data_IF_172993621639
#
_entry.id   IF_172993621639
#
_cell.length_a   1.000
_cell.length_b   1.000
_cell.length_c   1.000
_cell.angle_alpha   90.00
_cell.angle_beta   90.00
_cell.angle_gamma   90.00
#
_symmetry.space_group_name_H-M   'P 1'
#
loop_
_entity.id
_entity.type
_entity.pdbx_description
1 polymer ?
#
# COMPACT_ATOMS: atom_id res chain seq x y z
N UNK A 1 15.38 -52.91 11.81
CA UNK A 1 17.09 -52.35 12.72
C UNK A 1 17.14 -51.40 12.27
N UNK A 2 17.79 -50.35 12.20
CA UNK A 2 17.93 -49.34 13.82
C UNK A 2 17.52 -48.25 14.01
N UNK A 3 16.64 -47.61 14.48
CA UNK A 3 16.81 -47.31 15.96
C UNK A 3 17.25 -45.70 15.66
N UNK A 4 16.58 -44.91 16.65
CA UNK A 4 17.08 -43.29 17.11
C UNK A 4 17.02 -42.22 16.08
N UNK A 5 16.67 -41.28 17.05
CA UNK A 5 16.29 -40.57 18.52
C UNK A 5 15.64 -39.50 18.33
N UNK A 6 15.47 -39.64 20.10
CA UNK A 6 14.84 -38.47 20.50
C UNK A 6 15.24 -37.08 20.77
N UNK A 7 14.35 -36.09 20.94
CA UNK A 7 14.63 -34.76 21.38
C UNK A 7 13.07 -34.24 22.23
N UNK A 8 12.58 -34.45 23.43
CA UNK A 8 11.73 -33.50 23.64
C UNK A 8 11.52 -31.73 24.03
N UNK A 9 11.20 -31.18 24.14
CA UNK A 9 10.89 -29.81 24.73
C UNK A 9 9.65 -29.57 25.36
N UNK A 10 9.22 -28.94 26.38
CA UNK A 10 8.47 -29.16 27.11
C UNK A 10 7.61 -26.83 27.07
N UNK A 11 6.14 -27.28 26.65
CA UNK A 11 5.80 -26.13 26.80
C UNK A 11 4.30 -26.62 27.99
N UNK A 12 3.31 -25.85 28.94
CA UNK A 12 3.66 -24.97 29.56
C UNK A 12 3.28 -24.67 31.08
N UNK A 13 3.34 -24.15 31.90
CA UNK A 13 2.49 -23.32 33.07
C UNK A 13 1.07 -23.70 33.65
N UNK A 14 1.20 -23.80 34.92
CA UNK A 14 0.03 -23.44 35.15
C UNK A 14 -0.25 -22.99 36.45
N UNK A 15 -1.60 -21.95 36.98
CA UNK A 15 -2.13 -21.63 38.11
C UNK A 15 -1.60 -20.48 38.84
N UNK A 16 -2.82 -19.62 38.73
CA UNK A 16 -3.49 -19.08 40.02
C UNK A 16 -2.50 -17.88 40.70
N UNK A 17 -3.46 -16.59 40.97
CA UNK A 17 -3.32 -15.96 42.31
C UNK A 17 -3.17 -14.87 42.30
N UNK A 18 -4.69 -13.69 42.71
CA UNK A 18 -5.08 -12.97 43.94
C UNK A 18 -3.63 -11.95 44.26
N UNK A 19 -4.40 -10.69 44.56
CA UNK A 19 -4.29 -9.79 45.66
C UNK A 19 -3.80 -8.52 45.00
N UNK A 20 -4.64 -7.93 46.02
CA UNK A 20 -4.74 -5.97 46.58
C UNK A 20 -3.58 -5.41 46.82
N UNK A 21 -3.64 -3.77 46.83
CA UNK A 21 -4.20 -2.91 47.86
C UNK A 21 -2.52 -1.94 47.90
N UNK A 22 -2.41 -0.93 47.67
CA UNK A 22 -2.00 0.04 48.20
C UNK A 22 -0.82 0.55 49.16
N UNK A 23 -0.02 1.34 48.93
CA UNK A 23 -0.15 2.30 50.32
C UNK A 23 0.05 4.03 49.28
N UNK A 24 -0.59 5.03 50.59
CA UNK A 24 -0.64 5.91 50.41
C UNK A 24 0.46 6.60 51.02
N UNK A 25 1.22 7.95 50.83
CA UNK A 25 2.17 8.75 51.28
C UNK A 25 1.79 10.38 51.30
N UNK A 26 1.22 10.77 52.67
CA UNK A 26 1.27 12.28 53.38
C UNK A 26 2.61 12.84 53.60
N UNK A 27 2.69 13.93 53.32
CA UNK A 27 3.46 14.85 53.66
C UNK A 27 3.04 16.32 53.84
N UNK A 28 2.53 16.84 54.64
CA UNK A 28 1.58 18.25 54.25
C UNK A 28 3.22 19.83 55.47
N UNK A 29 2.94 20.56 54.58
CA UNK A 29 3.53 22.27 55.28
C UNK A 29 3.26 23.00 54.33
N UNK A 30 2.80 23.43 54.73
CA UNK A 30 1.90 25.10 54.39
C UNK A 30 2.70 26.40 54.22
N UNK A 31 1.46 26.78 53.63
CA UNK A 31 1.30 28.53 53.29
C UNK A 31 1.36 29.44 52.77
N UNK A 32 0.54 29.93 51.77
CA UNK A 32 -0.18 30.67 51.09
C UNK A 32 1.17 31.92 50.88
N UNK A 33 0.64 33.19 50.46
CA UNK A 33 -0.39 33.49 49.16
C UNK A 33 0.33 33.98 47.64
N UNK A 34 -0.78 33.86 46.99
CA UNK A 34 -0.62 34.96 45.47
C UNK A 34 -1.97 34.68 44.85
N UNK A 35 -2.77 36.08 44.59
CA UNK A 35 -4.19 35.80 44.06
C UNK A 35 -4.02 36.08 42.76
N UNK A 36 -5.32 35.53 41.93
CA UNK A 36 -6.23 35.95 40.82
C UNK A 36 -5.56 36.65 39.47
N UNK A 37 -5.69 36.08 38.52
CA UNK A 37 -5.68 36.76 37.12
C UNK A 37 -6.08 36.00 36.13
N UNK A 38 -7.97 35.74 35.68
CA UNK A 38 -8.45 35.24 34.56
C UNK A 38 -8.14 35.84 33.59
N UNK A 39 -7.68 34.88 32.60
CA UNK A 39 -8.41 34.94 30.64
C UNK A 39 -7.66 33.33 30.34
N UNK A 40 -9.21 33.21 30.56
CA UNK A 40 -9.46 31.76 29.47
C UNK A 40 -9.40 32.13 28.28
N UNK A 41 -8.73 32.53 27.51
CA UNK A 41 -8.25 32.44 26.13
C UNK A 41 -8.47 31.01 25.57
N UNK A 42 -10.19 30.63 25.64
CA UNK A 42 -10.56 29.18 24.62
C UNK A 42 -9.77 29.95 23.43
N UNK A 43 -8.41 29.31 22.47
CA UNK A 43 -8.36 28.99 21.68
C UNK A 43 -8.91 27.39 21.07
N UNK A 44 -9.82 28.60 20.35
CA UNK A 44 -10.43 27.27 19.52
C UNK A 44 -9.63 26.46 18.96
N UNK A 45 -9.33 25.47 19.26
CA UNK A 45 -8.53 24.77 18.25
C UNK A 45 -8.97 24.30 17.08
N UNK A 46 -8.95 25.49 16.48
CA UNK A 46 -9.29 25.14 14.87
C UNK A 46 -8.93 23.49 14.22
N UNK A 47 -9.89 22.47 14.30
CA UNK A 47 -9.31 21.35 13.88
C UNK A 47 -9.08 21.35 12.40
N UNK A 48 -7.74 20.91 12.40
CA UNK A 48 -7.20 21.08 10.48
C UNK A 48 -8.06 19.63 10.19
N UNK A 49 -9.16 19.97 9.47
CA UNK A 49 -9.96 19.32 8.64
C UNK A 49 -8.40 18.50 8.48
N UNK A 50 -7.71 17.54 8.66
CA UNK A 50 -6.77 16.41 7.84
C UNK A 50 -7.53 15.98 6.47
N UNK A 51 -6.83 17.25 5.33
CA UNK A 51 -7.25 16.65 4.29
C UNK A 51 -6.72 15.72 4.08
N UNK A 52 -6.55 14.46 3.30
CA UNK A 52 -6.27 13.28 3.05
C UNK A 52 -5.04 13.71 2.00
N UNK A 53 -4.20 14.84 2.23
CA UNK A 53 -3.11 15.10 1.10
C UNK A 53 -3.68 14.61 -0.21
N UNK A 54 -4.46 13.61 -0.91
CA UNK A 54 -4.47 13.75 -2.49
C UNK A 54 -5.52 14.99 -2.99
N UNK A 55 -4.60 15.10 -3.80
CA UNK A 55 -5.15 15.88 -5.08
C UNK A 55 -5.39 15.23 -6.50
N UNK A 56 -5.86 15.78 -7.29
CA UNK A 56 -6.63 15.11 -8.64
C UNK A 56 -5.12 14.84 -9.38
N UNK A 57 -4.79 13.85 -10.19
CA UNK A 57 -3.82 13.52 -10.72
C UNK A 57 -3.21 14.96 -12.05
N UNK A 58 -2.35 14.71 -11.98
CA UNK A 58 -2.04 16.64 -13.31
C UNK A 58 -0.97 15.96 -14.11
N UNK A 59 -0.87 16.04 -15.79
CA UNK A 59 -2.65 16.61 -16.35
C UNK A 59 -3.25 15.36 -16.30
N UNK A 60 -4.90 15.95 -15.79
CA UNK A 60 -5.80 15.33 -16.54
C UNK A 60 -5.98 14.23 -17.31
N UNK A 61 -5.89 12.56 -17.02
CA UNK A 61 -5.84 11.34 -17.24
C UNK A 61 -6.77 10.39 -17.47
N UNK A 62 -7.11 9.80 -18.33
CA UNK A 62 -7.87 8.69 -18.42
C UNK A 62 -7.54 7.57 -17.44
N UNK A 63 -7.59 7.19 -16.66
CA UNK A 63 -6.67 5.93 -15.77
C UNK A 63 -6.65 4.53 -16.86
N UNK A 64 -8.22 4.38 -17.53
CA UNK A 64 -8.24 3.09 -18.07
C UNK A 64 -7.74 3.63 -19.23
N UNK A 65 -6.84 4.30 -20.11
CA UNK A 65 -6.40 4.05 -21.19
C UNK A 65 -4.57 4.21 -20.67
N UNK A 66 -4.36 4.15 -19.24
CA UNK A 66 -2.75 3.58 -19.34
C UNK A 66 -2.47 1.69 -19.25
N UNK A 67 -3.33 1.48 -19.43
CA UNK A 67 -2.92 -0.58 -19.60
C UNK A 67 -4.15 -0.61 -20.62
N UNK A 68 -3.59 -1.39 -21.74
CA UNK A 68 -4.35 -1.91 -22.81
C UNK A 68 -4.79 -3.33 -21.66
N UNK A 69 -6.49 -3.91 -22.12
CA UNK A 69 -6.78 -4.74 -20.99
C UNK A 69 -6.05 -6.26 -22.16
N UNK A 70 -6.03 -6.03 -23.24
CA UNK A 70 -5.29 -7.37 -23.85
C UNK A 70 -3.46 -7.73 -23.50
N UNK A 71 -3.02 -6.53 -22.49
CA UNK A 71 -2.21 -6.52 -22.36
C UNK A 71 -2.06 -7.63 -21.19
N UNK A 72 -3.06 -7.82 -20.55
CA UNK A 72 -3.37 -8.17 -18.87
C UNK A 72 -4.13 -9.84 -19.61
N UNK A 73 -3.93 -10.08 -20.87
CA UNK A 73 -4.32 -11.43 -20.84
C UNK A 73 -3.77 -12.66 -20.34
N UNK A 74 -2.17 -12.46 -19.50
CA UNK A 74 -1.85 -13.21 -19.09
C UNK A 74 -2.09 -13.04 -17.20
N UNK A 75 -2.63 -12.47 -16.87
CA UNK A 75 -2.75 -12.03 -15.60
C UNK A 75 -4.46 -12.36 -15.25
N UNK A 76 -5.23 -13.05 -16.52
CA UNK A 76 -6.33 -13.14 -16.14
C UNK A 76 -7.51 -13.32 -17.38
N UNK A 77 -8.25 -14.24 -17.08
CA UNK A 77 -9.07 -15.31 -18.21
C UNK A 77 -10.01 -13.65 -19.32
N UNK A 78 -9.10 -14.09 -20.38
CA UNK A 78 -9.94 -13.23 -21.28
C UNK A 78 -11.08 -13.76 -21.96
N UNK A 79 -12.23 -12.26 -21.68
CA UNK A 79 -12.27 -11.13 -22.52
C UNK A 79 -11.51 -10.18 -21.05
N UNK A 80 -10.84 -9.33 -21.00
CA UNK A 80 -10.66 -8.56 -19.59
C UNK A 80 -11.30 -7.03 -20.29
N UNK A 81 -12.11 -7.18 -19.28
CA UNK A 81 -12.86 -5.08 -19.24
C UNK A 81 -12.39 -4.38 -18.47
N UNK A 82 -12.31 -3.26 -18.71
CA UNK A 82 -11.77 -1.93 -17.58
C UNK A 82 -13.06 -1.12 -17.04
N UNK A 83 -13.07 -0.66 -16.25
CA UNK A 83 -13.93 0.37 -15.65
C UNK A 83 -13.46 1.58 -14.79
N UNK A 84 -13.49 2.65 -15.59
CA UNK A 84 -12.90 4.13 -14.17
C UNK A 84 -13.89 4.19 -13.34
N UNK A 85 -13.64 4.81 -12.27
CA UNK A 85 -14.15 5.56 -11.12
C UNK A 85 -13.29 6.35 -10.55
N UNK A 86 -13.61 7.74 -9.96
CA UNK A 86 -13.09 8.75 -9.14
C UNK A 86 -13.97 9.12 -7.95
N UNK A 87 -12.76 9.08 -6.87
CA UNK A 87 -13.10 9.06 -5.70
C UNK A 87 -12.59 10.56 -4.61
N UNK A 88 -12.98 11.07 -4.20
CA UNK A 88 -11.73 11.90 -3.54
C UNK A 88 -10.76 12.56 -3.94
N UNK A 89 -10.58 12.96 -5.59
CA UNK A 89 -9.33 13.37 -5.92
C UNK A 89 -8.66 12.22 -6.63
N UNK A 90 -9.00 11.12 -6.35
CA UNK A 90 -8.57 9.46 -6.91
C UNK A 90 -8.93 9.01 -8.21
N UNK A 91 -8.41 8.93 -9.32
CA UNK A 91 -9.04 8.22 -10.03
C UNK A 91 -8.82 6.52 -10.46
N UNK A 92 -9.48 5.93 -11.04
CA UNK A 92 -9.24 4.20 -10.52
C UNK A 92 -9.69 4.07 -11.94
N UNK A 93 -8.68 2.94 -12.49
CA UNK A 93 -9.31 1.93 -13.59
C UNK A 93 -9.16 0.67 -12.70
N UNK A 94 -10.52 -0.18 -12.97
CA UNK A 94 -10.36 -1.24 -12.22
C UNK A 94 -10.72 -2.20 -13.36
N UNK A 95 -9.22 -3.30 -14.15
CA UNK A 95 -9.52 -4.72 -14.66
C UNK A 95 -10.10 -5.75 -14.41
N UNK A 96 -10.93 -5.97 -14.62
CA UNK A 96 -11.89 -7.85 -14.38
C UNK A 96 -11.52 -8.70 -15.61
N UNK A 97 -11.81 -9.88 -14.93
CA UNK A 97 -11.35 -10.55 -15.88
C UNK A 97 -12.69 -11.65 -16.43
N UNK A 98 -12.98 -12.12 -17.58
CA UNK A 98 -14.20 -12.93 -17.95
C UNK A 98 -15.45 -13.74 -16.74
N UNK A 99 -14.43 -13.56 -15.50
CA UNK A 99 -15.07 -14.85 -14.52
C UNK A 99 -15.36 -13.62 -13.12
N UNK A 100 -15.37 -12.53 -13.27
CA UNK A 100 -15.46 -11.28 -12.75
C UNK A 100 -14.27 -10.96 -11.59
N UNK A 101 -13.60 -11.65 -11.83
CA UNK A 101 -12.70 -11.45 -10.99
C UNK A 101 -11.50 -9.83 -11.27
N UNK A 102 -11.19 -9.28 -10.26
CA UNK A 102 -10.11 -8.69 -10.36
C UNK A 102 -8.84 -9.29 -10.73
N UNK A 103 -8.51 -8.00 -12.08
CA UNK A 103 -7.08 -8.78 -12.68
C UNK A 103 -5.82 -7.48 -11.82
N UNK A 104 -6.31 -6.12 -12.13
CA UNK A 104 -5.40 -4.85 -12.22
C UNK A 104 -6.20 -4.16 -11.45
N UNK A 105 -5.83 -3.31 -10.35
CA UNK A 105 -6.66 -1.94 -9.71
C UNK A 105 -5.50 -0.80 -10.06
N UNK A 106 -5.94 0.34 -10.95
CA UNK A 106 -4.89 1.50 -11.08
C UNK A 106 -5.92 2.61 -10.62
N UNK A 107 -4.52 3.10 -9.79
CA UNK A 107 -4.89 4.23 -8.82
C UNK A 107 -4.20 5.98 -9.65
N UNK A 108 -4.09 6.52 -9.81
CA UNK A 108 -3.81 7.94 -10.36
C UNK A 108 -3.96 8.94 -9.22
N UNK A 109 -3.07 9.53 -8.75
CA UNK A 109 -3.40 10.81 -7.81
C UNK A 109 -2.32 11.43 -7.46
N UNK A 110 -2.35 13.04 -7.04
CA UNK A 110 -0.86 13.83 -6.64
C UNK A 110 -1.00 13.19 -5.15
N UNK A 111 0.07 13.10 -4.86
CA UNK A 111 -0.14 13.17 -3.18
C UNK A 111 1.95 13.69 -2.56
N UNK A 112 1.90 14.49 -2.06
CA UNK A 112 3.50 14.91 -1.87
C UNK A 112 4.22 13.71 -1.30
N UNK A 113 3.27 13.80 0.44
CA UNK A 113 3.78 13.06 1.31
C UNK A 113 3.84 11.18 1.13
N UNK A 114 2.80 11.04 0.00
CA UNK A 114 2.63 9.71 -0.37
C UNK A 114 4.21 9.78 -1.55
N UNK A 115 4.40 10.50 -2.01
CA UNK A 115 5.61 10.10 -3.31
C UNK A 115 7.05 9.81 -2.19
N UNK A 116 7.05 10.82 -1.37
CA UNK A 116 7.99 10.65 -0.07
C UNK A 116 8.17 9.36 0.11
N UNK A 117 6.70 8.67 0.71
CA UNK A 117 6.76 7.34 1.33
C UNK A 117 7.04 6.45 0.44
N UNK A 118 6.75 6.20 -0.80
CA UNK A 118 6.91 5.22 -1.77
C UNK A 118 8.36 5.39 -2.02
N UNK A 119 9.07 6.43 -2.40
CA UNK A 119 10.94 6.73 -2.06
C UNK A 119 11.45 6.20 -1.04
N UNK A 120 10.90 6.28 0.01
CA UNK A 120 11.64 5.68 1.47
C UNK A 120 11.19 3.97 1.88
N UNK A 121 10.20 3.78 1.56
CA UNK A 121 9.55 2.80 2.27
C UNK A 121 9.26 1.33 1.51
N UNK A 122 9.78 1.39 0.06
CA UNK A 122 9.54 0.39 -1.02
C UNK A 122 10.68 -0.92 -0.20
N UNK A 123 9.88 -2.54 -0.81
CA UNK A 123 10.64 -3.29 -0.64
C UNK A 123 11.71 -3.69 -1.67
N UNK A 124 12.10 -2.97 -3.01
CA UNK A 124 12.65 -2.99 -4.25
C UNK A 124 12.46 -2.00 -4.85
N UNK A 125 13.47 -1.45 -5.77
CA UNK A 125 13.11 -1.12 -6.93
C UNK A 125 13.66 -1.90 -8.28
N UNK A 126 12.37 -1.84 -9.19
CA UNK A 126 13.02 -2.91 -10.41
C UNK A 126 12.85 -1.75 -11.61
N UNK A 127 14.07 -1.73 -12.52
CA UNK A 127 14.36 -1.20 -13.62
C UNK A 127 13.93 -2.23 -15.02
N UNK A 128 12.61 -1.24 -15.27
CA UNK A 128 11.95 -1.97 -16.90
C UNK A 128 11.79 -0.65 -18.10
N UNK A 129 12.32 -0.45 -18.71
CA UNK A 129 12.41 0.02 -19.87
C UNK A 129 12.81 1.59 -20.03
N UNK A 130 13.46 1.48 -18.25
CA UNK A 130 13.32 3.47 -18.03
C UNK A 130 12.97 3.74 -17.04
N UNK A 131 11.48 3.26 -16.27
CA UNK A 131 10.71 2.96 -15.61
C UNK A 131 11.50 2.78 -13.73
N UNK A 132 11.45 3.55 -13.06
CA UNK A 132 11.98 3.04 -11.93
C UNK A 132 10.42 2.90 -10.78
N UNK A 133 10.17 1.68 -11.07
CA UNK A 133 8.82 1.22 -10.45
C UNK A 133 9.29 0.42 -8.83
N UNK A 134 8.48 1.23 -8.07
CA UNK A 134 8.81 0.78 -6.53
C UNK A 134 7.96 -0.12 -6.05
N UNK A 135 8.15 -1.13 -5.85
CA UNK A 135 7.61 -2.39 -5.33
C UNK A 135 7.31 -2.23 -3.70
N UNK A 136 5.69 -2.17 -3.18
CA UNK A 136 5.36 -2.50 -1.95
C UNK A 136 4.83 -3.52 -1.77
N UNK A 137 4.47 -4.48 -2.53
CA UNK A 137 3.99 -5.97 -2.26
C UNK A 137 4.46 -6.82 -3.31
N UNK A 138 5.42 -7.80 -2.97
CA UNK A 138 5.86 -8.59 -3.51
C UNK A 138 5.93 -10.28 -3.57
N UNK A 139 5.10 -10.70 -3.99
CA UNK A 139 4.70 -11.79 -3.93
C UNK A 139 4.59 -12.59 -5.13
N UNK A 140 4.45 -13.72 -5.11
CA UNK A 140 4.13 -14.84 -5.97
C UNK A 140 3.32 -15.15 -7.37
N UNK A 141 1.91 -14.46 -6.40
CA UNK A 141 0.59 -14.10 -6.63
C UNK A 141 -0.03 -12.82 -6.60
N UNK A 142 0.74 -11.62 -6.28
CA UNK A 142 0.15 -10.76 -6.32
C UNK A 142 1.34 -9.48 -6.57
N UNK A 143 1.29 -8.10 -7.20
CA UNK A 143 2.59 -7.31 -7.22
C UNK A 143 1.42 -6.13 -6.95
N UNK A 144 1.87 -5.80 -5.85
CA UNK A 144 1.50 -4.05 -5.73
C UNK A 144 2.75 -3.05 -5.52
N UNK A 145 2.59 -2.23 -6.52
CA UNK A 145 3.70 -1.35 -7.19
C UNK A 145 3.52 0.17 -7.65
N UNK A 146 4.46 0.97 -7.83
CA UNK A 146 4.23 2.49 -8.00
C UNK A 146 4.87 2.94 -9.11
N UNK A 147 4.42 3.69 -9.91
CA UNK A 147 5.41 4.92 -10.69
C UNK A 147 5.19 6.46 -9.90
N UNK A 148 6.21 7.34 -10.02
CA UNK A 148 6.48 8.19 -9.02
C UNK A 148 6.62 9.37 -10.26
N UNK A 149 5.69 10.13 -10.63
CA UNK A 149 5.79 10.97 -11.56
C UNK A 149 6.53 12.45 -11.30
N UNK A 150 6.60 13.86 -12.11
CA UNK A 150 6.40 15.03 -11.91
C UNK A 150 5.27 15.25 -11.08
N UNK A 151 6.15 16.29 -9.40
CA UNK A 151 5.13 17.04 -8.92
C UNK A 151 3.93 16.03 -7.79
N UNK A 152 5.31 15.26 -7.56
CA UNK A 152 4.53 13.91 -6.89
C UNK A 152 3.10 13.31 -7.47
N UNK A 153 2.99 13.39 -8.71
CA UNK A 153 1.78 12.64 -9.28
C UNK A 153 2.90 10.98 -9.19
N UNK A 154 1.76 9.98 -9.06
CA UNK A 154 1.59 8.61 -8.28
C UNK A 154 0.56 7.79 -9.58
N UNK A 155 0.92 6.80 -9.71
CA UNK A 155 0.22 5.67 -10.26
C UNK A 155 0.79 4.56 -9.36
N UNK A 156 -0.52 4.28 -8.81
CA UNK A 156 -0.14 2.69 -8.03
C UNK A 156 -1.19 1.87 -8.71
N UNK A 157 -0.19 0.49 -9.06
CA UNK A 157 -0.69 -0.70 -9.04
C UNK A 157 -0.84 -1.68 -8.08
N UNK A 158 -2.13 -2.42 -8.02
CA UNK A 158 -2.51 -3.32 -7.35
C UNK A 158 -2.65 -4.68 -8.77
N UNK A 159 -1.61 -5.22 -8.66
CA UNK A 159 -2.32 -6.60 -9.38
C UNK A 159 -3.18 -7.96 -9.11
N UNK A 160 -4.19 -8.48 -8.68
CA UNK A 160 -4.50 -9.79 -8.27
C UNK A 160 -4.76 -10.98 -9.20
N UNK A 161 -3.66 -11.27 -9.69
CA UNK A 161 -4.37 -12.41 -10.88
C UNK A 161 -5.08 -13.75 -10.01
N UNK A 162 -6.15 -14.16 -10.64
CA UNK A 162 -6.78 -15.26 -10.04
C UNK A 162 -5.69 -16.54 -9.98
N UNK A 163 -6.05 -17.84 -9.66
CA UNK A 163 -4.88 -19.00 -8.91
C UNK A 163 -4.62 -19.89 -10.31
N UNK A 164 -5.80 -19.53 -11.36
CA UNK A 164 -5.39 -19.95 -12.67
C UNK A 164 -4.97 -19.53 -13.57
N UNK A 165 -4.64 -17.84 -13.70
CA UNK A 165 -3.34 -16.90 -14.18
C UNK A 165 -2.14 -17.49 -14.00
N UNK A 166 -2.24 -17.38 -12.43
CA UNK A 166 -0.89 -17.74 -11.67
C UNK A 166 -0.30 -19.23 -12.03
N UNK A 167 -1.15 -19.70 -12.52
CA UNK A 167 -0.67 -21.48 -12.53
C UNK A 167 -0.39 -21.90 -14.33
N UNK A 168 -0.74 -21.41 -14.98
CA UNK A 168 -0.75 -20.45 -16.39
C UNK A 168 0.52 -19.59 -16.80
N UNK A 169 0.84 -18.76 -15.80
CA UNK A 169 2.05 -17.93 -16.27
C UNK A 169 3.62 -18.58 -16.02
N UNK A 170 4.02 -18.33 -17.07
CA UNK A 170 5.02 -18.63 -16.47
C UNK A 170 6.52 -17.95 -15.93
N UNK A 171 5.82 -17.83 -14.84
CA UNK A 171 6.64 -17.10 -13.73
C UNK A 171 7.91 -17.61 -13.24
N UNK A 172 9.44 -17.30 -13.84
CA UNK A 172 10.10 -17.93 -13.64
C UNK A 172 10.66 -18.25 -12.07
N UNK A 173 11.27 -19.51 -11.96
CA UNK A 173 11.77 -19.59 -10.17
C UNK A 173 12.75 -18.68 -9.87
N UNK A 174 12.07 -18.28 -8.43
CA UNK A 174 12.60 -16.91 -8.16
C UNK A 174 12.26 -15.45 -8.38
N UNK A 175 11.28 -15.43 -9.52
CA UNK A 175 10.28 -14.36 -9.61
C UNK A 175 9.19 -13.40 -8.88
N UNK A 176 8.78 -12.83 -8.80
CA UNK A 176 7.43 -12.30 -8.39
C UNK A 176 6.50 -12.10 -9.18
N UNK A 177 5.54 -11.75 -9.02
CA UNK A 177 4.41 -11.31 -9.97
C UNK A 177 4.76 -9.87 -10.02
N UNK A 178 5.52 -8.91 -9.31
CA UNK A 178 6.19 -7.72 -9.88
C UNK A 178 7.37 -7.57 -11.00
N UNK A 179 8.07 -8.97 -11.14
CA UNK A 179 8.66 -9.32 -11.96
C UNK A 179 8.50 -9.31 -13.62
N UNK A 180 6.67 -10.38 -13.48
CA UNK A 180 6.32 -10.85 -14.33
C UNK A 180 5.13 -9.65 -14.71
N UNK A 181 4.79 -8.40 -13.88
CA UNK A 181 4.09 -7.44 -14.29
C UNK A 181 4.89 -6.18 -14.89
N UNK A 182 6.08 -5.81 -14.54
CA UNK A 182 6.87 -4.52 -14.89
C UNK A 182 6.96 -4.71 -16.53
N UNK A 183 6.85 -5.54 -17.24
CA UNK A 183 6.71 -4.69 -19.08
C UNK A 183 5.40 -3.78 -18.86
N UNK A 184 4.37 -4.28 -18.18
CA UNK A 184 3.25 -3.56 -18.33
C UNK A 184 3.09 -2.50 -17.56
N UNK A 185 4.11 -2.33 -16.52
CA UNK A 185 3.67 -0.86 -15.85
C UNK A 185 4.51 -0.17 -16.46
N UNK A 186 5.99 -0.84 -16.94
CA UNK A 186 6.90 -0.07 -18.06
C UNK A 186 6.02 0.77 -19.33
N UNK A 187 5.47 0.29 -19.68
CA UNK A 187 4.64 0.49 -21.06
C UNK A 187 3.85 1.67 -20.33
N UNK A 188 2.86 1.31 -19.13
CA UNK A 188 2.28 2.57 -18.12
C UNK A 188 3.26 3.63 -18.50
N UNK A 189 4.22 3.68 -17.96
CA UNK A 189 5.18 5.02 -17.75
C UNK A 189 5.59 5.45 -19.05
N UNK A 190 6.23 4.92 -20.28
CA UNK A 190 5.64 5.09 -21.36
C UNK A 190 4.58 6.25 -22.14
N UNK A 191 3.41 5.55 -21.91
CA UNK A 191 2.15 6.41 -21.78
C UNK A 191 1.83 7.74 -21.66
N UNK A 192 2.91 7.63 -20.36
CA UNK A 192 2.36 8.96 -19.54
C UNK A 192 3.72 9.85 -19.60
N UNK A 193 4.41 9.03 -20.75
CA UNK A 193 5.56 10.38 -21.42
C UNK A 193 6.49 10.42 -20.06
N UNK A 194 6.81 9.90 -18.86
CA UNK A 194 7.62 9.98 -18.06
C UNK A 194 8.95 8.91 -18.17
N UNK A 195 8.97 8.50 -19.12
CA UNK A 195 10.50 7.93 -19.48
C UNK A 195 11.23 8.70 -19.82
N UNK A 196 12.96 8.73 -19.61
CA UNK A 196 13.67 9.69 -19.77
C UNK A 196 14.54 9.20 -21.27
#
# INVERSE_FOLDING_TARGET
MSKRAWVAAVAAVGLLGVGCGSPKTETTGASSPATSSSVATSAAQASETKTSGYQPFSPATDPCSLVIPEQLGAHGAAPINSRARESNGIQQCTYQDADHNKVLNLKLFKNADGATNFRDIHVRILQADGAEIYVMKDEQNECGAALLGPEDNIVQFDFEPGTAAVSAAQVQTGQTWCDFSAPVIAEANKRLGWTK
#
